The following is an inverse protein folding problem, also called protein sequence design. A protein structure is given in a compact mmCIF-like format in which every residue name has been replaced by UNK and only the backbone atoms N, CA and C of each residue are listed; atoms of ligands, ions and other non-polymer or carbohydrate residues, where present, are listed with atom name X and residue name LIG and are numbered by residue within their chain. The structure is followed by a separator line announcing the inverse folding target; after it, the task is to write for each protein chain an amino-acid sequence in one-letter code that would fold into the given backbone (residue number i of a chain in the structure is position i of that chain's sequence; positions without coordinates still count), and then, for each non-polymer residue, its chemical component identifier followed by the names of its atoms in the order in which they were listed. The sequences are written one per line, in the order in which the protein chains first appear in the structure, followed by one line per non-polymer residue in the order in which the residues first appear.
data_IF_203261839864
#
_entry.id   IF_203261839864
#
_cell.length_a   1.000
_cell.length_b   1.000
_cell.length_c   1.000
_cell.angle_alpha   90.00
_cell.angle_beta   90.00
_cell.angle_gamma   90.00
#
_symmetry.space_group_name_H-M   'P 1'
#
loop_
_entity.id
_entity.type
_entity.pdbx_description
1 polymer ?
#
# COMPACT_ATOMS: atom_id res chain seq x y z
N UNK A 1 -22.44 -0.86 19.50
CA UNK A 1 -22.01 0.42 19.05
C UNK A 1 -21.19 1.22 20.57
N UNK A 2 -19.97 1.50 20.74
CA UNK A 2 -19.48 2.34 21.91
C UNK A 2 -19.88 3.35 22.11
N UNK A 3 -19.39 4.27 23.24
CA UNK A 3 -19.71 5.32 23.63
C UNK A 3 -18.76 6.51 22.90
N UNK A 4 -17.66 5.65 22.81
CA UNK A 4 -16.43 6.08 21.96
C UNK A 4 -16.77 6.18 20.25
N UNK A 5 -17.27 5.34 19.62
CA UNK A 5 -17.73 5.52 18.21
C UNK A 5 -18.94 4.59 17.70
N UNK A 6 -20.43 5.59 16.89
CA UNK A 6 -21.49 5.19 17.18
C UNK A 6 -21.35 3.88 15.83
N UNK A 7 -20.11 3.69 15.08
CA UNK A 7 -20.28 3.05 13.79
C UNK A 7 -20.39 1.88 14.46
N UNK A 8 -21.35 0.78 13.48
CA UNK A 8 -21.07 -1.00 14.06
C UNK A 8 -19.35 -1.59 13.89
N UNK A 9 -19.23 -1.80 14.96
CA UNK A 9 -18.15 -3.23 14.89
C UNK A 9 -18.18 -4.45 14.26
N UNK A 10 -17.58 -4.94 13.55
CA UNK A 10 -17.39 -6.53 12.95
C UNK A 10 -16.20 -7.19 13.82
N UNK A 11 -16.64 -8.58 14.25
CA UNK A 11 -15.45 -9.27 14.44
C UNK A 11 -15.60 -10.52 13.24
N UNK A 12 -14.49 -10.76 12.74
CA UNK A 12 -14.00 -11.74 12.27
C UNK A 12 -12.85 -12.97 12.87
N UNK A 13 -13.01 -14.09 12.44
CA UNK A 13 -12.02 -14.82 12.63
C UNK A 13 -11.47 -15.58 11.37
N UNK A 14 -10.05 -16.05 11.35
CA UNK A 14 -9.42 -16.81 10.31
C UNK A 14 -10.18 -17.98 10.13
N UNK A 15 -10.65 -18.34 8.66
CA UNK A 15 -11.53 -19.76 8.42
C UNK A 15 -10.63 -20.87 7.25
N UNK A 16 -9.23 -20.33 7.16
CA UNK A 16 -8.29 -20.57 6.69
C UNK A 16 -7.91 -22.00 7.43
N UNK A 17 -7.74 -21.95 7.92
CA UNK A 17 -7.50 -23.53 9.35
C UNK A 17 -7.98 -23.50 10.35
N UNK A 18 -8.35 -24.46 11.36
CA UNK A 18 -9.73 -24.57 12.03
C UNK A 18 -8.64 -24.21 13.65
N UNK A 19 -6.95 -24.37 13.52
CA UNK A 19 -6.28 -23.59 14.35
C UNK A 19 -6.13 -22.48 14.43
N UNK A 20 -6.42 -21.81 13.28
CA UNK A 20 -5.68 -20.62 13.81
C UNK A 20 -6.38 -19.53 14.11
N UNK A 21 -5.71 -18.71 15.29
CA UNK A 21 -6.29 -18.08 16.38
C UNK A 21 -6.25 -16.87 15.60
N UNK A 22 -5.97 -16.26 14.61
CA UNK A 22 -6.37 -15.35 13.76
C UNK A 22 -7.69 -14.44 14.16
N UNK A 23 -7.74 -13.42 14.89
CA UNK A 23 -9.02 -12.53 14.68
C UNK A 23 -8.38 -11.10 14.21
N UNK A 24 -9.95 -10.81 13.84
CA UNK A 24 -9.78 -8.96 13.28
C UNK A 24 -11.24 -8.69 13.47
N UNK A 25 -10.57 -7.02 13.76
CA UNK A 25 -11.57 -6.25 14.02
C UNK A 25 -11.87 -5.39 13.12
N UNK A 26 -13.04 -4.85 12.47
CA UNK A 26 -13.33 -4.08 11.62
C UNK A 26 -14.03 -2.84 11.90
N UNK A 27 -13.90 -1.95 12.08
CA UNK A 27 -15.15 -0.49 12.78
C UNK A 27 -14.88 0.34 11.68
N UNK A 28 -15.36 1.24 11.34
CA UNK A 28 -15.76 2.79 10.91
C UNK A 28 -14.79 3.92 11.49
N UNK A 29 -13.93 4.77 11.15
CA UNK A 29 -13.63 5.32 12.51
C UNK A 29 -14.36 6.61 12.96
N UNK A 30 -14.72 7.02 13.92
CA UNK A 30 -15.86 7.74 14.55
C UNK A 30 -15.59 9.33 14.13
N UNK A 31 -13.65 9.69 13.65
CA UNK A 31 -13.91 11.27 13.22
C UNK A 31 -13.68 10.99 11.71
N UNK A 32 -13.61 9.96 11.08
CA UNK A 32 -13.53 10.11 9.93
C UNK A 32 -14.24 8.82 9.21
N UNK A 33 -15.53 9.22 8.41
CA UNK A 33 -16.30 8.06 7.95
C UNK A 33 -15.86 7.69 6.78
N UNK A 34 -15.13 8.14 6.10
CA UNK A 34 -14.37 7.37 4.78
C UNK A 34 -13.40 6.43 5.15
N UNK A 35 -13.04 6.29 6.62
CA UNK A 35 -11.62 5.33 6.79
C UNK A 35 -12.24 4.27 8.03
N UNK A 36 -11.83 2.82 7.22
CA UNK A 36 -11.82 1.46 7.51
C UNK A 36 -11.05 1.32 8.58
N UNK A 37 -10.77 0.77 9.98
CA UNK A 37 -9.95 0.57 10.90
C UNK A 37 -10.11 -0.90 10.94
N UNK A 38 -8.87 -1.84 10.95
CA UNK A 38 -9.02 -2.63 10.90
C UNK A 38 -7.85 -3.01 12.12
N UNK A 39 -7.94 -4.00 12.59
CA UNK A 39 -7.13 -4.57 13.74
C UNK A 39 -7.18 -6.33 14.17
N UNK A 40 -5.83 -6.42 13.59
CA UNK A 40 -5.57 -7.80 13.38
C UNK A 40 -4.96 -8.23 15.02
N UNK A 41 -5.42 -9.53 15.85
CA UNK A 41 -5.03 -10.10 16.55
C UNK A 41 -4.40 -11.41 16.47
N UNK A 42 -3.24 -11.71 17.22
CA UNK A 42 -2.76 -13.31 16.81
C UNK A 42 -1.81 -13.38 15.44
N UNK A 43 -1.06 -14.56 15.05
CA UNK A 43 -0.40 -15.23 14.11
C UNK A 43 -0.99 -16.31 13.43
N UNK A 44 -1.14 -16.96 12.26
CA UNK A 44 -1.36 -17.38 11.20
C UNK A 44 -0.19 -18.85 11.22
N UNK A 45 -0.85 -19.79 11.48
CA UNK A 45 -0.53 -21.32 11.56
C UNK A 45 -0.37 -21.97 10.41
N UNK A 46 -0.63 -21.73 9.27
CA UNK A 46 -0.94 -22.07 7.94
C UNK A 46 0.07 -21.55 7.20
N UNK A 47 0.32 -22.17 5.59
CA UNK A 47 0.45 -21.77 4.42
C UNK A 47 -0.52 -20.09 4.03
N UNK A 48 -0.05 -19.60 3.49
CA UNK A 48 -0.59 -18.51 2.98
C UNK A 48 -2.08 -19.05 1.86
N UNK A 49 -3.08 -18.57 1.82
CA UNK A 49 -3.75 -19.32 0.34
C UNK A 49 -3.44 -18.87 -1.65
N UNK A 50 -3.41 -19.79 -2.14
CA UNK A 50 -2.89 -19.90 -3.49
C UNK A 50 -3.28 -18.43 -3.72
N UNK A 51 -2.24 -17.48 -4.34
CA UNK A 51 -2.67 -16.38 -5.18
C UNK A 51 -3.47 -16.53 -6.28
N UNK A 52 -4.90 -17.00 -6.30
CA UNK A 52 -5.35 -16.81 -7.63
C UNK A 52 -4.98 -15.78 -7.94
N UNK A 53 -4.75 -15.93 -9.48
CA UNK A 53 -4.17 -15.34 -10.49
C UNK A 53 -5.19 -14.40 -10.97
N UNK A 54 -6.18 -13.63 -10.91
CA UNK A 54 -7.12 -12.65 -11.06
C UNK A 54 -6.41 -11.40 -11.08
N UNK A 55 -6.28 -10.72 -12.51
CA UNK A 55 -5.99 -9.89 -13.14
C UNK A 55 -5.96 -8.49 -11.92
N UNK A 56 -5.29 -8.25 -11.50
CA UNK A 56 -5.12 -6.90 -10.65
C UNK A 56 -3.61 -6.67 -10.01
N UNK A 57 -2.98 -5.89 -11.05
CA UNK A 57 -1.17 -6.25 -10.73
C UNK A 57 -1.19 -5.41 -9.02
N UNK A 58 -0.45 -6.15 -8.36
CA UNK A 58 0.87 -6.27 -7.10
C UNK A 58 2.22 -7.11 -7.56
N UNK A 59 3.14 -6.30 -8.08
CA UNK A 59 4.16 -7.12 -8.44
C UNK A 59 5.16 -7.20 -6.51
N UNK A 60 5.25 -8.15 -6.17
CA UNK A 60 6.24 -8.31 -5.10
C UNK A 60 6.83 -9.61 -5.72
N UNK A 61 7.87 -9.84 -6.38
CA UNK A 61 8.92 -10.83 -6.75
C UNK A 61 9.69 -10.91 -5.63
N UNK A 62 10.76 -11.71 -5.10
CA UNK A 62 11.92 -11.81 -4.21
C UNK A 62 11.05 -12.22 -2.88
N UNK A 63 11.91 -13.79 -3.02
CA UNK A 63 12.41 -14.51 -1.45
C UNK A 63 12.93 -14.10 -0.35
N UNK A 64 12.13 -13.56 0.67
CA UNK A 64 13.29 -12.74 1.83
C UNK A 64 12.03 -13.46 3.07
N UNK A 65 12.72 -14.12 3.81
CA UNK A 65 11.97 -14.51 5.00
C UNK A 65 11.79 -13.24 5.97
N UNK A 66 10.70 -12.26 5.44
CA UNK A 66 9.70 -11.24 6.43
C UNK A 66 8.99 -11.55 6.92
N UNK A 67 9.30 -12.25 8.59
CA UNK A 67 8.37 -11.76 9.81
C UNK A 67 7.08 -10.37 9.01
N UNK A 68 6.28 -11.05 9.30
CA UNK A 68 5.21 -9.89 9.00
C UNK A 68 4.65 -9.69 10.21
N UNK A 69 5.12 -8.76 10.82
CA UNK A 69 4.32 -7.78 11.57
C UNK A 69 5.61 -6.73 11.68
N UNK A 70 5.42 -5.08 11.83
CA UNK A 70 4.10 -4.98 12.32
C UNK A 70 4.02 -3.65 10.87
N UNK A 71 2.81 -2.88 11.52
CA UNK A 71 2.41 -1.53 11.17
C UNK A 71 1.14 -1.26 10.27
N UNK A 72 0.33 -0.49 10.75
CA UNK A 72 -1.18 -0.07 10.15
C UNK A 72 -0.45 1.05 8.99
N UNK A 73 -1.01 1.77 8.04
CA UNK A 73 -1.43 2.73 7.38
C UNK A 73 -2.97 3.21 7.80
N UNK A 74 -3.08 4.38 8.23
CA UNK A 74 -2.31 5.95 8.53
C UNK A 74 -1.86 6.24 9.94
N UNK A 75 -1.61 7.52 9.48
CA UNK A 75 -0.75 7.71 10.90
C UNK A 75 -1.70 9.29 11.61
N UNK A 76 -1.77 9.38 12.83
CA UNK A 76 -1.49 10.54 13.53
C UNK A 76 -1.07 10.32 15.28
N UNK A 77 -0.02 10.69 15.18
CA UNK A 77 0.53 11.19 16.46
C UNK A 77 1.57 12.07 16.32
N UNK A 78 1.18 13.27 16.97
CA UNK A 78 1.97 14.47 16.87
C UNK A 78 2.77 14.35 17.78
N UNK A 79 4.18 14.42 18.02
CA UNK A 79 4.92 14.76 19.49
C UNK A 79 6.20 14.79 18.86
N UNK A 80 6.89 16.36 18.76
CA UNK A 80 7.99 16.84 18.63
C UNK A 80 9.29 15.80 19.09
N UNK A 81 9.99 15.66 17.84
CA UNK A 81 11.34 15.42 17.98
C UNK A 81 11.88 16.11 16.67
N UNK A 82 13.30 17.34 16.86
CA UNK A 82 14.15 17.71 15.94
C UNK A 82 15.04 16.85 15.73
N UNK A 83 15.27 17.09 14.38
CA UNK A 83 16.94 16.51 13.84
C UNK A 83 16.63 15.28 13.55
N UNK A 84 16.69 15.69 11.58
CA UNK A 84 17.67 14.65 10.98
C UNK A 84 16.92 14.47 9.40
N UNK A 85 16.49 15.75 8.66
CA UNK A 85 16.20 15.95 7.37
C UNK A 85 16.61 16.05 5.94
N UNK A 86 17.87 15.68 6.33
CA UNK A 86 18.51 16.13 4.76
C UNK A 86 18.99 14.53 3.68
N UNK A 87 19.06 13.23 4.25
CA UNK A 87 19.81 12.38 3.71
C UNK A 87 18.32 11.67 3.10
N UNK A 88 17.27 11.45 3.24
CA UNK A 88 15.98 10.88 2.61
C UNK A 88 15.77 11.67 1.34
N UNK A 89 15.73 12.75 1.43
CA UNK A 89 15.34 13.41 0.59
C UNK A 89 16.15 13.22 -0.88
N UNK A 90 17.54 12.67 -0.68
CA UNK A 90 18.75 12.97 -1.70
C UNK A 90 18.19 11.41 -2.70
N UNK A 91 17.54 10.20 -1.86
CA UNK A 91 17.51 8.83 -2.31
C UNK A 91 15.98 9.10 -3.21
N UNK A 92 14.94 9.53 -3.04
CA UNK A 92 13.96 9.73 -3.38
C UNK A 92 14.29 10.87 -4.81
N UNK A 93 14.85 11.81 -4.63
CA UNK A 93 15.41 12.81 -6.01
C UNK A 93 16.39 11.68 -6.96
N UNK A 94 16.88 10.68 -6.76
CA UNK A 94 17.44 9.87 -7.15
C UNK A 94 16.48 8.92 -8.19
N UNK A 95 15.48 8.26 -7.36
CA UNK A 95 14.17 7.57 -7.85
C UNK A 95 13.72 7.95 -9.03
N UNK A 96 13.49 9.33 -8.88
CA UNK A 96 12.75 10.30 -9.80
C UNK A 96 13.04 10.28 -10.84
N UNK A 97 14.56 10.65 -11.05
CA UNK A 97 15.67 10.82 -11.93
C UNK A 97 15.72 9.44 -12.80
N UNK A 98 15.74 8.42 -12.13
CA UNK A 98 15.95 7.19 -12.77
C UNK A 98 14.53 7.00 -13.48
N UNK A 99 13.63 7.39 -12.93
CA UNK A 99 12.34 6.77 -14.01
C UNK A 99 12.41 7.62 -15.11
N UNK A 100 12.60 8.94 -14.99
CA UNK A 100 12.40 10.19 -15.85
C UNK A 100 13.83 9.94 -17.26
N UNK A 101 14.72 9.28 -16.50
CA UNK A 101 16.08 8.98 -17.72
C UNK A 101 15.47 8.09 -18.30
N UNK A 102 14.85 6.80 -18.00
CA UNK A 102 14.03 5.60 -18.19
C UNK A 102 12.84 5.95 -19.15
N UNK A 103 11.88 6.68 -19.04
CA UNK A 103 11.13 7.47 -20.35
C UNK A 103 11.72 7.85 -20.80
N UNK A 104 12.67 8.84 -20.68
CA UNK A 104 12.82 9.77 -22.14
C UNK A 104 14.56 8.74 -23.06
N UNK A 105 14.47 7.33 -22.32
CA UNK A 105 15.10 6.40 -23.40
C UNK A 105 14.44 5.45 -24.11
N UNK A 106 13.42 5.60 -24.27
CA UNK A 106 12.25 4.81 -24.97
C UNK A 106 12.39 5.53 -25.56
N UNK A 107 12.37 4.46 -27.02
CA UNK A 107 11.90 4.77 -28.66
C UNK A 107 10.72 5.69 -28.71
N UNK A 108 9.80 4.90 -28.43
CA UNK A 108 7.62 5.08 -28.66
C UNK A 108 7.73 6.41 -27.55
N UNK A 109 7.90 6.68 -26.43
CA UNK A 109 8.13 7.91 -26.13
C UNK A 109 8.88 9.03 -26.50
N UNK A 110 10.21 9.23 -27.41
CA UNK A 110 10.45 9.79 -27.85
C UNK A 110 9.47 10.22 -29.54
N UNK A 111 9.14 8.79 -29.55
CA UNK A 111 8.12 9.41 -31.20
C UNK A 111 6.68 9.95 -30.65
N UNK A 112 6.41 9.29 -29.33
CA UNK A 112 5.00 10.06 -29.21
C UNK A 112 5.21 11.68 -28.51
N UNK A 113 6.21 11.82 -27.76
CA UNK A 113 6.68 13.24 -27.57
C UNK A 113 7.25 14.52 -28.63
N UNK A 114 7.89 14.19 -29.60
CA UNK A 114 8.15 14.37 -31.05
C UNK A 114 6.55 14.93 -31.39
N UNK A 115 5.68 13.74 -31.44
CA UNK A 115 4.37 13.78 -32.61
C UNK A 115 3.46 15.05 -31.79
N UNK A 116 3.75 14.53 -29.80
CA UNK A 116 2.65 15.58 -29.66
C UNK A 116 2.92 17.39 -29.85
N UNK A 117 4.63 17.14 -29.47
CA UNK A 117 5.34 18.83 -29.75
C UNK A 117 4.90 19.08 -31.59
N UNK A 118 5.16 18.30 -32.52
CA UNK A 118 4.25 18.78 -33.57
C UNK A 118 2.95 18.65 -33.80
N UNK A 119 2.23 18.80 -32.57
CA UNK A 119 1.09 19.02 -32.85
C UNK A 119 0.31 17.88 -34.11
N UNK A 120 0.74 16.47 -34.19
CA UNK A 120 -0.07 15.57 -34.82
C UNK A 120 -0.26 14.26 -34.25
N UNK A 121 -1.21 14.69 -32.77
CA UNK A 121 -2.16 13.12 -32.43
C UNK A 121 -2.75 12.33 -33.32
N UNK A 122 -1.98 11.46 -33.53
CA UNK A 122 -2.87 10.15 -34.28
C UNK A 122 -4.13 9.99 -33.14
N UNK A 123 -5.14 10.27 -33.42
CA UNK A 123 -6.33 9.47 -32.86
C UNK A 123 -6.49 8.10 -33.36
N UNK A 124 -6.28 7.26 -32.33
CA UNK A 124 -7.21 5.88 -32.73
C UNK A 124 -8.65 5.52 -31.82
#
# INVERSE_FOLDING_TARGET
VTKDNPCPRAYFRCSFAPSCQVKKKVQRSADDKTVLVATYDGDHNHAPPPKQQGSGGRKRGGAAVLHVSPAPVLVQEQRKHEASTADQVADRKNLVEQMAATLTRDPGFKAALVSALSGRIPVA
#
